data_IF_810410219165
#
_entry.id   IF_810410219165
#
_cell.length_a   1.000
_cell.length_b   1.000
_cell.length_c   1.000
_cell.angle_alpha   90.00
_cell.angle_beta   90.00
_cell.angle_gamma   90.00
#
_symmetry.space_group_name_H-M   'P 1'
#
loop_
_entity.id
_entity.type
_entity.pdbx_description
1 polymer ?
#
# COMPACT_ATOMS: atom_id res chain seq x y z
N UNK A 1 18.31 -4.27 -2.55
CA UNK A 1 18.27 -4.07 -2.81
C UNK A 1 17.16 -3.86 -1.91
N UNK A 2 17.28 -4.27 -2.47
CA UNK A 2 16.42 -3.84 -2.15
C UNK A 2 15.33 -4.85 -2.48
N UNK A 3 15.27 -4.62 -2.11
CA UNK A 3 15.03 -4.13 -1.80
C UNK A 3 13.66 -4.70 -1.90
N UNK A 4 13.36 -5.70 -2.89
CA UNK A 4 12.10 -5.33 -2.95
C UNK A 4 12.04 -6.52 -2.56
N UNK A 5 11.41 -5.99 -2.63
CA UNK A 5 10.60 -7.21 -1.60
C UNK A 5 9.94 -8.26 -1.81
N UNK A 6 9.80 -8.74 -1.54
CA UNK A 6 9.45 -9.75 -1.87
C UNK A 6 8.30 -10.20 -2.31
N UNK A 7 8.64 -10.37 -3.04
CA UNK A 7 7.79 -10.51 -3.14
C UNK A 7 7.05 -11.46 -2.97
N UNK A 8 6.98 -12.04 -2.78
CA UNK A 8 5.84 -12.60 -2.87
C UNK A 8 5.51 -13.55 -2.51
N UNK A 9 5.24 -13.64 -2.46
CA UNK A 9 4.59 -14.65 -2.82
C UNK A 9 4.26 -15.08 -3.27
N UNK A 10 4.09 -15.31 -3.76
CA UNK A 10 4.07 -15.72 -4.20
C UNK A 10 3.03 -16.63 -4.74
N UNK A 11 3.44 -17.38 -4.12
CA UNK A 11 1.94 -18.95 -4.38
C UNK A 11 0.87 -18.31 -4.26
N UNK A 12 0.65 -17.03 -4.00
CA UNK A 12 -0.41 -16.49 -3.48
C UNK A 12 -1.61 -15.71 -4.92
N UNK A 13 -0.67 -16.40 -6.20
CA UNK A 13 -1.03 -15.55 -7.20
C UNK A 13 -2.79 -15.25 -7.23
N UNK A 14 -3.65 -16.37 -7.09
CA UNK A 14 -4.75 -16.93 -7.26
C UNK A 14 -5.50 -16.15 -6.31
N UNK A 15 -4.87 -15.94 -5.26
CA UNK A 15 -5.68 -15.05 -3.92
C UNK A 15 -5.44 -13.68 -4.48
N UNK A 16 -4.55 -13.25 -4.81
CA UNK A 16 -4.15 -11.86 -5.45
C UNK A 16 -5.39 -11.36 -6.32
N UNK A 17 -5.39 -12.42 -7.15
CA UNK A 17 -6.76 -12.32 -8.23
C UNK A 17 -7.96 -11.76 -7.28
N UNK A 18 -8.52 -12.95 -7.03
CA UNK A 18 -9.66 -12.93 -5.74
C UNK A 18 -9.54 -11.74 -4.88
N UNK A 19 -8.88 -11.46 -4.61
CA UNK A 19 -8.86 -10.14 -3.26
C UNK A 19 -8.40 -8.77 -4.02
N UNK A 20 -8.91 -8.90 -5.15
CA UNK A 20 -8.63 -7.36 -5.81
C UNK A 20 -9.38 -6.12 -5.42
N UNK A 21 -10.97 -6.68 -5.58
CA UNK A 21 -12.38 -5.61 -5.01
C UNK A 21 -12.14 -5.93 -3.07
N UNK A 22 -10.99 -6.88 -2.82
CA UNK A 22 -10.83 -6.63 -1.50
C UNK A 22 -10.01 -5.17 -1.10
N UNK A 23 -9.18 -5.63 -2.10
CA UNK A 23 -7.93 -4.12 -1.79
C UNK A 23 -8.38 -2.97 -1.90
N UNK A 24 -9.24 -2.80 -3.26
CA UNK A 24 -9.86 -1.99 -3.47
C UNK A 24 -10.33 -1.27 -2.37
N UNK A 25 -11.52 -2.06 -2.02
CA UNK A 25 -12.33 -1.81 -0.99
C UNK A 25 -11.31 -1.39 0.15
N UNK A 26 -10.59 -1.70 0.47
CA UNK A 26 -9.69 -1.79 1.92
C UNK A 26 -8.86 0.13 1.94
N UNK A 27 -8.76 -0.28 0.32
CA UNK A 27 -7.92 1.05 0.24
C UNK A 27 -8.68 2.22 0.57
N UNK A 28 -9.82 2.29 -0.02
CA UNK A 28 -10.87 3.21 0.39
C UNK A 28 -11.06 3.46 2.03
N UNK A 29 -10.81 2.88 2.77
CA UNK A 29 -10.77 2.49 4.35
C UNK A 29 -9.94 3.77 4.57
N UNK A 30 -9.02 3.95 4.25
CA UNK A 30 -7.63 4.67 4.36
C UNK A 30 -7.81 6.03 4.83
N UNK A 31 -6.75 6.83 5.15
CA UNK A 31 -6.99 8.34 5.50
C UNK A 31 -6.47 8.49 3.82
N UNK A 32 -6.64 10.00 3.39
CA UNK A 32 -6.04 10.43 2.30
C UNK A 32 -4.87 10.38 1.91
N UNK A 33 -3.89 10.68 3.35
CA UNK A 33 -2.40 10.56 3.23
C UNK A 33 -1.90 9.08 3.14
N UNK A 34 -2.35 8.21 3.57
CA UNK A 34 -2.35 6.92 3.46
C UNK A 34 -2.32 6.21 1.70
N UNK A 35 -3.64 6.97 1.52
CA UNK A 35 -4.10 6.76 0.35
C UNK A 35 -2.86 7.07 -0.72
N UNK A 36 -2.51 8.68 -0.74
CA UNK A 36 -1.44 8.96 -1.63
C UNK A 36 0.00 8.32 -1.55
N UNK A 37 0.16 7.97 -0.21
CA UNK A 37 1.88 7.33 -0.91
C UNK A 37 1.36 5.92 -1.42
N UNK A 38 0.69 5.47 -0.87
CA UNK A 38 0.67 4.52 -1.55
C UNK A 38 0.56 4.13 -3.23
N UNK A 39 -0.36 5.54 -3.21
CA UNK A 39 -0.86 5.17 -5.08
C UNK A 39 0.86 5.24 -5.56
N UNK A 40 1.20 6.44 -5.04
CA UNK A 40 3.10 6.86 -5.30
C UNK A 40 3.66 5.75 -5.54
N UNK A 41 4.03 5.35 -4.08
CA UNK A 41 4.80 4.13 -4.39
C UNK A 41 4.75 2.30 -5.09
N UNK A 42 3.05 2.58 -4.50
CA UNK A 42 3.12 0.89 -5.58
C UNK A 42 2.10 1.23 -6.46
N UNK A 43 1.35 1.78 -6.80
CA UNK A 43 0.59 1.82 -7.75
C UNK A 43 1.33 2.77 -9.15
N UNK A 44 2.07 3.92 -8.81
CA UNK A 44 2.56 4.68 -10.04
C UNK A 44 4.34 4.65 -9.94
N UNK A 45 4.78 3.42 -8.99
CA UNK A 45 5.64 3.00 -9.13
C UNK A 45 7.20 3.75 -8.89
N UNK A 46 6.74 4.91 -8.04
CA UNK A 46 7.55 6.16 -7.82
C UNK A 46 8.91 5.81 -6.52
N UNK A 47 9.82 6.48 -6.71
CA UNK A 47 10.86 6.10 -5.64
C UNK A 47 10.31 6.86 -5.01
N UNK A 48 10.73 6.91 -3.59
CA UNK A 48 10.70 7.45 -2.27
C UNK A 48 11.09 9.12 -2.74
N UNK A 49 12.30 9.49 -3.49
CA UNK A 49 12.32 10.90 -3.62
C UNK A 49 11.20 11.36 -4.68
N UNK A 50 10.75 10.64 -5.54
CA UNK A 50 9.55 11.09 -6.64
C UNK A 50 8.37 11.54 -5.65
N UNK A 51 8.02 10.15 -4.82
CA UNK A 51 7.05 10.21 -3.90
C UNK A 51 7.06 11.52 -3.27
N UNK A 52 8.31 11.66 -2.20
CA UNK A 52 8.22 13.00 -1.86
C UNK A 52 7.88 13.96 -2.20
N UNK A 53 8.45 14.23 -3.69
CA UNK A 53 8.49 15.49 -4.38
C UNK A 53 6.90 15.99 -5.03
N UNK A 54 6.31 14.53 -5.09
CA UNK A 54 4.87 14.74 -5.85
C UNK A 54 3.75 15.10 -4.41
N UNK A 55 4.14 14.74 -3.29
CA UNK A 55 3.59 14.85 -2.33
C UNK A 55 3.84 16.00 -1.50
N UNK A 56 5.08 16.58 -1.94
CA UNK A 56 5.54 18.04 -0.73
C UNK A 56 5.87 17.38 0.74
N UNK A 57 6.04 16.06 0.62
CA UNK A 57 6.25 16.23 1.91
C UNK A 57 8.17 15.31 1.71
N UNK A 58 8.20 15.60 2.94
CA UNK A 58 9.95 15.03 3.44
C UNK A 58 10.05 13.61 2.75
N UNK A 59 11.41 13.00 2.51
CA UNK A 59 11.93 11.39 2.50
C UNK A 59 11.62 10.90 3.29
N UNK A 60 11.58 11.45 4.68
CA UNK A 60 11.35 10.15 5.74
C UNK A 60 10.16 10.18 6.22
N UNK A 61 9.03 11.19 5.73
CA UNK A 61 7.56 10.65 6.07
C UNK A 61 6.94 10.00 5.13
N UNK A 62 7.55 9.97 4.10
CA UNK A 62 7.45 9.18 2.94
C UNK A 62 7.35 7.63 3.17
N UNK A 63 8.70 7.30 3.81
CA UNK A 63 9.07 5.91 4.10
C UNK A 63 8.48 5.94 5.90
N UNK A 64 8.05 6.44 6.54
CA UNK A 64 7.11 6.31 7.68
C UNK A 64 5.66 5.97 7.65
N UNK A 65 5.24 7.36 6.90
CA UNK A 65 3.99 7.15 6.07
C UNK A 65 3.09 5.98 5.17
N UNK A 66 4.28 5.14 4.34
CA UNK A 66 4.23 3.82 3.65
C UNK A 66 4.07 3.04 4.33
N UNK A 67 4.52 2.87 5.86
CA UNK A 67 4.72 2.17 6.59
C UNK A 67 3.55 1.56 7.08
N UNK A 68 2.99 2.90 7.93
CA UNK A 68 1.64 2.75 8.88
C UNK A 68 0.82 2.78 7.47
N UNK A 69 0.98 3.26 5.97
CA UNK A 69 -0.50 2.79 5.49
C UNK A 69 -0.66 1.56 4.80
N UNK A 70 0.31 0.98 4.79
CA UNK A 70 0.65 -0.71 4.81
C UNK A 70 -0.04 -1.55 5.74
N UNK A 71 0.26 -1.24 7.09
CA UNK A 71 -0.22 -1.49 8.31
C UNK A 71 -1.84 -1.53 7.94
N UNK A 72 -2.18 -0.22 8.38
CA UNK A 72 -3.55 0.36 7.84
C UNK A 72 -4.43 -0.95 7.14
N UNK A 73 -3.88 -0.82 5.65
CA UNK A 73 -4.37 -1.45 4.68
C UNK A 73 -4.24 -2.88 5.17
N UNK A 74 -3.48 -3.58 5.81
CA UNK A 74 -3.39 -5.27 5.91
C UNK A 74 -4.68 -5.09 6.78
N UNK A 75 -4.53 -3.99 7.97
CA UNK A 75 -6.03 -4.39 8.89
C UNK A 75 -7.19 -4.03 8.20
N UNK A 76 -7.27 -3.26 7.63
CA UNK A 76 -8.59 -3.48 6.65
C UNK A 76 -9.14 -4.29 5.61
N UNK A 77 -7.92 -5.20 5.06
CA UNK A 77 -8.07 -6.25 4.40
C UNK A 77 -8.96 -7.28 5.70
N UNK A 78 -8.07 -7.09 6.48
CA UNK A 78 -8.22 -8.76 7.52
C UNK A 78 -9.70 -8.53 8.11
N UNK A 79 -9.81 -7.18 8.24
CA UNK A 79 -11.71 -6.54 8.75
C UNK A 79 -12.81 -6.95 7.49
N UNK A 80 -12.89 -6.37 6.43
CA UNK A 80 -13.42 -6.69 5.27
C UNK A 80 -13.61 -8.12 5.12
N UNK A 81 -12.39 -8.76 5.37
CA UNK A 81 -12.65 -10.52 4.93
C UNK A 81 -13.54 -11.10 6.18
N UNK A 82 -13.39 -10.53 7.42
CA UNK A 82 -14.18 -10.72 8.14
C UNK A 82 -15.60 -10.90 8.20
N UNK A 83 -15.78 -9.74 7.76
CA UNK A 83 -17.18 -9.14 7.55
C UNK A 83 -17.93 -10.29 6.45
N UNK A 84 -17.69 -10.88 5.94
CA UNK A 84 -18.06 -11.85 4.70
C UNK A 84 -18.13 -12.76 5.56
#
# INVERSE_FOLDING_TARGET
MTDRLPEQPIGDASEHVVNRHLVAAALGRLTQEHQDVLRECYFRGSSVAQAAHALEIPHGTVKSRTYYALRALRLAIEELRDAE
#
